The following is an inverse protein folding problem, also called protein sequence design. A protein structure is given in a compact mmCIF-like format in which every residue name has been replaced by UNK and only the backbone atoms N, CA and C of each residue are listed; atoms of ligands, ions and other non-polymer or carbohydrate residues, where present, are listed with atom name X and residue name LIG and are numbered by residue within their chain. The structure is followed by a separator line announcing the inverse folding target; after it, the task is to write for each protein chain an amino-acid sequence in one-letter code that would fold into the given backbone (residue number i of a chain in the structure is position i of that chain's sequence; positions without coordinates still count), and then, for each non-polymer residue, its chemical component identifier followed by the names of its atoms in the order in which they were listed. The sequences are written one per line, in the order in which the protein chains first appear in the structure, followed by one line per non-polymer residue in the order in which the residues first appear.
data_IF_976893109062
#
_entry.id   IF_976893109062
#
_cell.length_a   1.000
_cell.length_b   1.000
_cell.length_c   1.000
_cell.angle_alpha   90.00
_cell.angle_beta   90.00
_cell.angle_gamma   90.00
#
_symmetry.space_group_name_H-M   'P 1'
#
loop_
_entity.id
_entity.type
_entity.pdbx_description
1 polymer ?
#
# COMPACT_ATOMS: atom_id res chain seq x y z
N UNK A 1 26.31 -0.38 51.73
CA UNK A 1 26.25 0.32 51.22
C UNK A 1 25.29 -0.23 49.55
N UNK A 2 24.33 -0.54 49.82
CA UNK A 2 23.19 -1.75 48.48
C UNK A 2 22.92 -0.57 47.56
N UNK A 3 23.74 -0.39 46.21
CA UNK A 3 22.89 0.40 44.62
C UNK A 3 21.98 -0.50 44.35
N UNK A 4 20.54 -0.33 44.73
CA UNK A 4 19.51 -0.47 43.87
C UNK A 4 19.75 -0.02 42.14
N UNK A 5 19.84 -0.66 41.66
CA UNK A 5 19.77 0.04 40.03
C UNK A 5 18.19 -0.69 39.68
N UNK A 6 17.63 0.83 39.62
CA UNK A 6 16.35 0.43 38.61
C UNK A 6 16.36 0.16 37.20
N UNK A 7 15.96 -0.71 36.67
CA UNK A 7 15.92 -1.34 35.16
C UNK A 7 14.69 -0.39 35.21
N UNK A 8 14.90 0.81 34.50
CA UNK A 8 14.18 1.49 33.16
C UNK A 8 13.51 0.34 32.14
N UNK A 9 12.49 -0.44 32.13
CA UNK A 9 11.99 -0.87 30.99
C UNK A 9 11.11 0.19 30.74
N UNK A 10 11.67 0.49 29.08
CA UNK A 10 10.70 1.26 28.08
C UNK A 10 10.07 -0.10 27.50
N UNK A 11 8.86 -0.19 27.95
CA UNK A 11 7.81 -0.69 26.88
C UNK A 11 7.21 0.34 25.63
N UNK A 12 8.15 0.40 24.91
CA UNK A 12 7.64 0.41 23.48
C UNK A 12 6.99 -0.15 23.02
N UNK A 13 5.09 -0.29 22.84
CA UNK A 13 4.66 -0.79 21.94
C UNK A 13 5.41 -0.97 20.50
N UNK A 14 6.13 -1.51 19.69
CA UNK A 14 6.15 -1.89 18.90
C UNK A 14 4.70 -2.27 18.05
N UNK A 15 4.55 -0.98 16.92
CA UNK A 15 3.30 -1.45 16.38
C UNK A 15 3.72 -2.66 15.01
N UNK A 16 4.65 -2.30 14.95
CA UNK A 16 5.53 -3.44 13.08
C UNK A 16 5.30 -5.44 13.57
N UNK A 17 5.27 -5.35 15.36
CA UNK A 17 5.00 -6.43 15.78
C UNK A 17 3.67 -7.41 15.69
N UNK A 18 2.47 -6.18 15.51
CA UNK A 18 0.99 -6.38 14.78
C UNK A 18 1.00 -6.93 13.49
N UNK A 19 1.56 -6.28 12.73
CA UNK A 19 1.43 -6.06 11.38
C UNK A 19 2.22 -7.23 10.62
N UNK A 20 1.39 -8.35 10.01
CA UNK A 20 1.49 -9.25 8.81
C UNK A 20 2.24 -8.81 8.02
N UNK A 21 3.83 -9.75 7.72
CA UNK A 21 4.95 -9.80 6.88
C UNK A 21 4.19 -10.20 5.58
N UNK A 22 2.73 -10.23 5.41
CA UNK A 22 2.03 -10.56 4.07
C UNK A 22 0.78 -9.86 4.24
N UNK A 23 0.64 -8.55 3.49
CA UNK A 23 -0.68 -8.27 2.63
C UNK A 23 -1.32 -8.92 1.46
N UNK A 24 -2.57 -9.57 2.08
CA UNK A 24 -2.84 -10.51 0.95
C UNK A 24 -2.28 -11.27 0.06
N UNK A 25 -0.96 -11.95 0.62
CA UNK A 25 -0.21 -12.81 0.11
C UNK A 25 0.93 -12.38 -0.76
N UNK A 26 0.92 -10.99 -0.69
CA UNK A 26 1.68 -10.27 -1.19
C UNK A 26 2.92 -10.06 0.02
N UNK A 27 4.42 -10.44 0.21
CA UNK A 27 5.29 -10.07 1.21
C UNK A 27 5.74 -8.41 1.53
N UNK A 28 5.57 -8.07 2.44
CA UNK A 28 5.87 -6.53 2.44
C UNK A 28 6.83 -6.48 4.15
N UNK A 29 7.16 -5.35 4.36
CA UNK A 29 8.10 -5.56 5.54
C UNK A 29 7.24 -4.75 6.22
N UNK A 30 6.74 -4.81 7.68
CA UNK A 30 5.97 -4.20 8.58
C UNK A 30 6.04 -3.17 8.78
N UNK A 31 7.55 -2.57 8.40
CA UNK A 31 7.69 -1.03 8.72
C UNK A 31 7.47 -0.11 7.41
N UNK A 32 7.44 -0.79 6.41
CA UNK A 32 6.52 0.32 5.15
C UNK A 32 4.96 0.40 5.57
N UNK A 33 4.27 -1.06 6.37
CA UNK A 33 3.43 -0.86 6.54
C UNK A 33 2.35 0.09 7.82
N UNK A 34 3.66 0.18 8.96
CA UNK A 34 3.18 0.58 10.04
C UNK A 34 2.71 2.15 9.76
N UNK A 35 3.10 2.82 9.02
CA UNK A 35 3.29 4.57 9.16
C UNK A 35 1.77 4.79 8.24
N UNK A 36 1.20 4.17 7.50
CA UNK A 36 -0.36 4.07 7.22
C UNK A 36 -1.26 3.74 7.33
N UNK A 37 -1.27 2.72 8.80
CA UNK A 37 -1.93 2.51 9.55
C UNK A 37 -2.05 3.63 10.70
N UNK A 38 -3.35 3.25 11.44
CA UNK A 38 -3.89 3.99 12.61
C UNK A 38 -3.32 3.42 13.93
N UNK A 39 -3.77 3.68 15.18
CA UNK A 39 -3.18 3.09 16.33
C UNK A 39 -4.09 2.04 16.21
N UNK A 40 -3.06 1.21 16.76
CA UNK A 40 -4.38 -0.11 17.39
C UNK A 40 -3.21 -1.64 16.99
N UNK A 41 -3.79 -3.07 17.84
CA UNK A 41 -3.16 -4.20 17.73
C UNK A 41 -3.71 -5.05 17.12
N UNK A 42 -4.97 -5.08 16.80
CA UNK A 42 -6.07 -6.07 15.73
C UNK A 42 -5.71 -5.75 14.38
N UNK A 43 -4.41 -5.89 13.96
CA UNK A 43 -4.64 -5.98 12.22
C UNK A 43 -4.31 -7.10 11.61
N UNK A 44 -5.64 -7.09 10.88
CA UNK A 44 -6.30 -8.20 9.71
C UNK A 44 -5.86 -7.84 8.65
N UNK A 45 -5.79 -8.62 7.60
CA UNK A 45 -5.76 -8.44 6.00
C UNK A 45 -6.93 -9.48 5.41
N UNK A 46 -8.06 -9.15 4.46
CA UNK A 46 -8.90 -9.77 3.66
C UNK A 46 -8.64 -9.61 2.51
N UNK A 47 -8.61 -10.91 1.71
CA UNK A 47 -8.88 -10.41 0.09
C UNK A 47 -10.26 -10.76 0.31
N UNK A 48 -10.34 -9.42 -0.30
CA UNK A 48 -12.42 -9.40 -1.30
C UNK A 48 -12.54 -10.08 -2.25
N UNK A 49 -11.70 -10.47 -3.51
CA UNK A 49 -11.56 -11.87 -4.34
C UNK A 49 -10.75 -12.54 -4.33
N UNK A 50 -10.76 -14.10 -4.92
CA UNK A 50 -9.88 -14.77 -4.82
C UNK A 50 -9.09 -14.00 -5.84
N UNK A 51 -7.81 -13.78 -6.01
CA UNK A 51 -7.03 -13.72 -6.93
C UNK A 51 -6.67 -14.47 -8.08
N UNK A 52 -7.64 -14.48 -8.90
CA UNK A 52 -7.88 -14.73 -10.51
C UNK A 52 -7.36 -13.89 -11.61
N UNK A 53 -6.46 -14.57 -12.00
CA UNK A 53 -5.55 -13.76 -12.99
C UNK A 53 -5.71 -12.26 -13.29
N UNK A 54 -6.50 -11.60 -13.41
CA UNK A 54 -6.96 -10.06 -13.90
C UNK A 54 -7.14 -8.93 -12.80
N UNK A 55 -7.77 -10.03 -11.77
CA UNK A 55 -8.24 -8.94 -10.71
C UNK A 55 -7.61 -9.36 -8.95
N UNK A 56 -7.42 -8.85 -7.90
CA UNK A 56 -7.42 -8.94 -6.93
C UNK A 56 -7.31 -7.54 -5.64
N UNK A 57 -8.08 -7.83 -4.71
CA UNK A 57 -8.42 -6.97 -4.04
C UNK A 57 -7.93 -6.97 -2.41
N UNK A 58 -7.42 -6.30 -1.36
CA UNK A 58 -7.11 -6.63 -0.36
C UNK A 58 -7.33 -5.24 0.74
N UNK A 59 -8.20 -5.47 1.58
CA UNK A 59 -8.22 -4.43 2.56
C UNK A 59 -7.60 -5.04 3.81
N UNK A 60 -7.03 -4.20 4.36
CA UNK A 60 -6.06 -4.03 5.75
C UNK A 60 -7.30 -3.27 6.88
N UNK A 61 -7.28 -3.99 8.28
CA UNK A 61 -8.27 -3.16 9.04
C UNK A 61 -7.43 -3.52 10.16
N UNK A 62 -7.77 -2.78 10.71
CA UNK A 62 -7.01 -2.12 12.35
C UNK A 62 -8.36 -1.89 13.15
N UNK A 63 -8.37 -2.98 14.02
CA UNK A 63 -9.76 -3.17 15.66
C UNK A 63 -11.20 -3.12 14.52
N UNK A 64 -10.84 -3.85 12.85
CA UNK A 64 -12.22 -3.96 12.63
C UNK A 64 -11.95 -2.89 12.03
N UNK A 65 -11.73 -2.15 11.61
CA UNK A 65 -12.16 -0.73 10.65
C UNK A 65 -11.13 -0.80 9.62
N UNK A 66 -11.49 -0.56 8.29
CA UNK A 66 -10.58 -0.47 7.01
C UNK A 66 -9.99 0.87 6.90
N UNK A 67 -8.85 0.51 6.83
CA UNK A 67 -7.60 1.76 7.01
C UNK A 67 -6.61 1.79 5.40
N UNK A 68 -6.33 0.69 5.00
CA UNK A 68 -5.99 0.70 3.76
C UNK A 68 -6.65 -0.40 2.60
N UNK A 69 -7.42 0.06 1.71
CA UNK A 69 -7.62 -0.56 0.07
C UNK A 69 -6.34 -0.81 -0.87
N UNK A 70 -6.04 -1.76 -1.18
CA UNK A 70 -5.47 -2.15 -2.16
C UNK A 70 -5.67 -3.59 -3.45
N UNK A 71 -5.66 -2.60 -4.55
CA UNK A 71 -6.80 -2.81 -5.72
C UNK A 71 -5.43 -3.44 -6.60
N UNK A 72 -5.38 -4.19 -7.37
CA UNK A 72 -4.70 -4.67 -8.75
C UNK A 72 -5.36 -5.33 -9.66
N UNK A 73 -4.72 -5.34 -10.90
CA UNK A 73 -5.37 -5.54 -12.33
C UNK A 73 -4.39 -5.49 -13.30
N UNK A 74 -4.48 -6.85 -13.76
CA UNK A 74 -3.81 -7.56 -14.89
C UNK A 74 -3.91 -7.37 -16.11
N UNK A 75 -3.50 -7.47 -17.18
CA UNK A 75 -4.12 -7.52 -18.54
C UNK A 75 -5.18 -6.31 -19.14
N UNK A 76 -4.50 -4.84 -18.78
CA UNK A 76 -5.35 -4.26 -18.69
C UNK A 76 -4.75 -3.37 -19.46
N UNK A 77 -5.32 -2.43 -20.73
CA UNK A 77 -4.90 -1.12 -21.58
C UNK A 77 -4.00 -0.29 -21.28
N UNK A 78 -3.07 -0.09 -21.40
CA UNK A 78 -1.96 0.94 -21.22
C UNK A 78 -2.78 2.51 -20.78
N UNK A 79 -2.44 3.42 -20.08
CA UNK A 79 -3.05 4.65 -19.63
C UNK A 79 -2.51 5.25 -19.23
N UNK A 80 -2.31 6.78 -19.46
CA UNK A 80 -1.40 7.84 -18.67
C UNK A 80 -1.92 7.64 -16.83
N UNK A 81 -1.49 7.28 -15.93
CA UNK A 81 -1.42 7.78 -14.82
C UNK A 81 -2.03 9.03 -14.42
N UNK A 82 -0.89 10.06 -14.75
CA UNK A 82 -1.24 11.57 -14.17
C UNK A 82 -2.05 12.57 -14.86
N UNK A 83 -2.68 11.69 -16.05
CA UNK A 83 -4.20 12.26 -16.69
C UNK A 83 -5.21 11.39 -15.91
N UNK A 84 -5.31 10.48 -15.91
CA UNK A 84 -6.45 9.96 -15.23
C UNK A 84 -6.25 10.66 -13.96
N UNK A 85 -5.72 10.64 -13.13
CA UNK A 85 -5.50 10.97 -11.79
C UNK A 85 -6.02 12.70 -11.65
N UNK A 86 -5.79 13.07 -12.75
CA UNK A 86 -6.58 14.73 -12.83
C UNK A 86 -8.03 15.26 -13.25
N UNK A 87 -8.20 13.71 -13.84
CA UNK A 87 -9.72 13.80 -14.42
C UNK A 87 -10.87 13.55 -13.78
N UNK A 88 -10.18 12.81 -12.41
CA UNK A 88 -10.82 11.44 -11.47
C UNK A 88 -10.85 12.48 -10.07
N UNK A 89 -11.67 13.01 -9.58
CA UNK A 89 -11.91 13.70 -8.24
C UNK A 89 -11.76 13.01 -7.15
N UNK A 90 -11.47 11.90 -7.02
CA UNK A 90 -10.88 10.80 -5.90
C UNK A 90 -9.84 11.02 -6.04
N UNK A 91 -8.73 11.96 -6.93
CA UNK A 91 -7.14 12.36 -6.52
C UNK A 91 -7.38 13.97 -6.22
N UNK A 92 -7.05 14.03 -5.05
CA UNK A 92 -6.36 14.98 -4.54
C UNK A 92 -5.09 15.46 -4.86
N UNK A 93 -4.80 17.15 -5.31
CA UNK A 93 -3.34 17.20 -5.53
C UNK A 93 -2.35 15.81 -6.22
N UNK A 94 -2.76 15.24 -7.49
CA UNK A 94 -2.39 14.54 -7.99
C UNK A 94 -0.73 15.04 -8.30
N UNK A 95 0.07 14.20 -8.06
CA UNK A 95 1.72 14.37 -8.78
C UNK A 95 2.78 13.18 -9.14
N UNK A 96 3.78 12.88 -9.94
CA UNK A 96 3.92 12.09 -10.50
C UNK A 96 4.87 11.59 -9.29
N UNK A 97 4.67 10.33 -8.75
CA UNK A 97 5.62 9.19 -8.40
C UNK A 97 7.38 9.40 -8.67
N UNK A 98 8.05 9.12 -7.36
CA UNK A 98 9.62 8.84 -7.92
C UNK A 98 9.82 7.46 -7.91
N UNK A 99 10.83 7.22 -8.69
CA UNK A 99 11.29 5.87 -9.08
C UNK A 99 10.05 5.14 -9.41
N UNK A 100 8.82 5.05 -10.01
CA UNK A 100 8.21 4.37 -10.99
C UNK A 100 7.39 5.35 -12.08
N UNK A 101 7.77 4.88 -13.06
CA UNK A 101 7.37 5.55 -14.10
C UNK A 101 5.66 4.88 -14.71
N UNK A 102 5.20 6.50 -14.95
CA UNK A 102 3.53 6.34 -14.97
C UNK A 102 2.82 5.81 -13.86
N UNK A 103 3.53 6.87 -12.87
CA UNK A 103 2.63 6.30 -11.43
C UNK A 103 2.84 7.52 -10.99
N UNK A 104 1.54 7.79 -10.30
CA UNK A 104 0.80 9.03 -9.55
C UNK A 104 1.25 8.77 -7.92
N UNK A 105 1.53 10.07 -7.09
CA UNK A 105 1.01 10.52 -5.94
C UNK A 105 -0.46 11.22 -5.59
N UNK A 106 -1.12 11.41 -4.36
CA UNK A 106 -2.12 11.79 -4.28
C UNK A 106 -2.20 11.91 -2.65
N UNK A 107 -3.50 13.01 -2.03
CA UNK A 107 -3.42 12.95 -0.73
C UNK A 107 -3.89 11.15 -0.42
N UNK A 108 -3.43 10.90 -0.28
CA UNK A 108 -4.29 9.32 0.58
C UNK A 108 -4.41 8.17 -0.52
N UNK A 109 -3.88 8.14 -1.74
CA UNK A 109 -4.07 7.49 -2.97
C UNK A 109 -2.52 7.09 -3.87
N UNK A 110 -2.02 6.30 -3.84
CA UNK A 110 -1.15 5.88 -5.01
C UNK A 110 -2.15 4.83 -5.78
N UNK A 111 -1.69 5.32 -7.59
CA UNK A 111 -1.67 4.60 -8.69
C UNK A 111 -0.94 4.34 -9.62
N UNK A 112 -0.79 3.09 -10.00
CA UNK A 112 0.80 2.79 -10.84
C UNK A 112 0.21 2.05 -11.90
N UNK A 113 0.74 2.60 -13.79
CA UNK A 113 0.13 1.53 -14.90
C UNK A 113 1.74 0.88 -15.58
N UNK A 114 2.30 0.05 -15.02
CA UNK A 114 3.23 -0.91 -15.75
C UNK A 114 3.22 -1.89 -16.55
N UNK A 115 4.20 -1.93 -17.28
CA UNK A 115 3.79 -3.35 -18.40
C UNK A 115 4.00 -4.59 -17.51
N UNK A 116 2.89 -5.38 -18.02
CA UNK A 116 3.51 -6.94 -17.88
C UNK A 116 3.85 -8.08 -18.91
N UNK A 117 4.75 -8.09 -18.09
CA UNK A 117 5.64 -8.38 -19.49
C UNK A 117 6.25 -8.08 -20.69
N UNK A 118 6.17 -8.59 -21.77
CA UNK A 118 6.33 -8.09 -23.01
C UNK A 118 5.74 -8.04 -23.80
N UNK A 119 4.32 -8.25 -23.13
CA UNK A 119 3.13 -7.85 -23.90
C UNK A 119 2.57 -6.74 -23.95
N UNK A 120 1.61 -5.98 -24.45
CA UNK A 120 0.98 -4.59 -24.59
C UNK A 120 0.09 -4.36 -23.63
N UNK A 121 -0.07 -5.78 -22.71
CA UNK A 121 -0.86 -5.17 -21.46
C UNK A 121 0.12 -5.14 -20.25
N UNK A 122 -1.02 -4.08 -19.23
CA UNK A 122 -0.34 -3.23 -18.22
C UNK A 122 -1.21 -4.27 -16.69
N UNK A 123 -0.19 -4.14 -15.89
CA UNK A 123 -0.58 -3.85 -14.79
C UNK A 123 -1.07 -2.52 -13.66
N UNK A 124 -2.31 -2.62 -13.03
CA UNK A 124 -2.90 -1.19 -12.60
C UNK A 124 -2.24 -1.75 -10.74
N UNK A 125 -1.60 -0.70 -10.25
CA UNK A 125 -2.36 -0.83 -8.50
C UNK A 125 -2.31 0.30 -8.38
N UNK A 126 -3.78 0.26 -7.59
CA UNK A 126 -4.45 1.48 -6.89
C UNK A 126 -4.58 0.85 -5.82
N UNK A 127 -3.63 1.88 -5.02
CA UNK A 127 -4.45 2.31 -3.24
C UNK A 127 -4.56 3.22 -2.59
N UNK A 128 -5.83 3.29 -1.85
CA UNK A 128 -5.92 3.87 -1.09
C UNK A 128 -6.41 3.97 0.57
N UNK A 129 -5.53 5.10 1.20
CA UNK A 129 -5.36 5.23 2.66
C UNK A 129 -7.35 5.87 3.13
N UNK A 130 -8.38 4.95 3.30
CA UNK A 130 -9.44 5.20 4.28
C UNK A 130 -8.97 6.06 5.53
N UNK A 131 -8.29 7.68 5.16
CA UNK A 131 -8.34 8.54 6.42
C UNK A 131 -8.81 9.85 5.93
N UNK A 132 -8.87 10.93 6.39
CA UNK A 132 -9.10 12.40 6.28
C UNK A 132 -7.97 12.84 5.71
N UNK A 133 -8.17 13.46 4.31
CA UNK A 133 -7.32 14.27 3.35
C UNK A 133 -5.58 14.77 3.62
N UNK A 134 -6.13 15.83 4.68
CA UNK A 134 -5.77 16.76 5.54
C UNK A 134 -4.59 15.38 5.81
N UNK A 135 -4.61 14.31 6.90
CA UNK A 135 -4.00 13.25 7.62
C UNK A 135 -3.22 12.65 6.56
N UNK A 136 -3.63 12.33 5.45
CA UNK A 136 -3.22 11.66 4.39
C UNK A 136 -2.01 12.36 3.60
N UNK A 137 -2.20 13.91 3.72
CA UNK A 137 -1.16 14.61 2.93
C UNK A 137 0.13 14.51 3.69
N UNK A 138 0.39 14.66 4.78
CA UNK A 138 1.37 14.00 5.55
C UNK A 138 2.29 13.13 5.28
N UNK A 139 1.61 11.74 4.82
CA UNK A 139 1.74 10.49 4.42
C UNK A 139 2.17 10.05 3.26
N UNK A 140 2.53 11.05 2.13
CA UNK A 140 2.38 10.77 1.12
C UNK A 140 4.24 10.11 0.91
N UNK A 141 5.01 10.53 1.45
CA UNK A 141 6.70 9.77 1.31
C UNK A 141 6.23 8.19 1.73
N UNK A 142 5.84 8.25 2.69
CA UNK A 142 5.02 6.46 3.43
C UNK A 142 4.69 5.98 2.09
N UNK A 143 3.53 6.20 2.17
CA UNK A 143 2.65 5.48 1.24
C UNK A 143 4.03 5.44 -0.35
N UNK A 144 4.19 6.53 -0.75
CA UNK A 144 5.00 6.27 -2.33
C UNK A 144 6.12 5.14 -1.81
N UNK A 145 6.85 5.01 -0.58
CA UNK A 145 7.49 4.27 -0.32
C UNK A 145 7.37 2.66 -0.01
N UNK A 146 6.18 2.58 0.41
CA UNK A 146 5.18 1.40 0.92
C UNK A 146 4.68 0.84 -0.90
N UNK A 147 3.98 1.85 -1.42
CA UNK A 147 3.60 1.35 -3.16
C UNK A 147 4.86 0.67 -4.23
N UNK A 148 6.37 1.83 -3.91
CA UNK A 148 7.39 1.72 -4.76
C UNK A 148 7.65 -0.28 -4.44
N UNK A 149 7.97 -0.54 -3.16
CA UNK A 149 8.24 -1.71 -2.86
C UNK A 149 6.94 -2.70 -2.87
N UNK A 150 5.82 -2.39 -2.40
CA UNK A 150 4.85 -3.32 -2.99
C UNK A 150 3.94 -4.23 -4.48
N UNK A 151 4.81 -3.00 -5.31
CA UNK A 151 4.48 -2.89 -6.82
C UNK A 151 5.02 -4.54 -7.60
N UNK A 152 6.31 -4.57 -7.48
CA UNK A 152 6.97 -5.54 -7.97
C UNK A 152 6.74 -7.17 -7.50
N UNK A 153 6.66 -6.84 -6.74
CA UNK A 153 6.04 -8.12 -5.49
C UNK A 153 4.59 -8.85 -6.06
N UNK A 154 3.74 -7.32 -5.76
CA UNK A 154 2.21 -7.95 -6.40
C UNK A 154 2.20 -8.42 -7.78
N UNK A 155 3.05 -7.36 -8.96
CA UNK A 155 3.15 -8.26 -10.23
C UNK A 155 3.43 -9.65 -9.98
N UNK A 156 4.35 -9.86 -9.36
CA UNK A 156 4.59 -11.78 -9.46
C UNK A 156 3.36 -12.27 -9.18
N UNK A 157 2.81 -11.71 -7.74
CA UNK A 157 1.59 -12.51 -6.86
C UNK A 157 0.78 -12.55 -8.02
N UNK A 158 0.26 -11.55 -8.89
CA UNK A 158 -0.95 -11.55 -10.03
C UNK A 158 -0.62 -12.25 -11.53
N UNK A 159 0.74 -12.63 -11.15
CA UNK A 159 0.71 -13.40 -12.47
C UNK A 159 1.58 -12.41 -13.95
N UNK A 160 1.56 -11.44 -13.38
CA UNK A 160 1.92 -10.26 -14.40
C UNK A 160 3.12 -10.74 -15.40
N UNK A 161 4.34 -11.03 -14.21
CA UNK A 161 6.04 -11.42 -14.71
C UNK A 161 5.42 -13.11 -14.31
N UNK A 162 6.12 -13.52 -15.29
CA UNK A 162 6.66 -15.01 -15.26
C UNK A 162 7.90 -15.35 -15.20
#
# INVERSE_FOLDING_TARGET
MAVLAVGVSACGNDKSNAIPEQLCGVAITPELTAPLLPDGDDVKTEPQSPRKDEYAQCTVSVGGKAALYIVEYSGQNSFDALEHARDASAFRNPQKAKGVTNAVIADGKFIAVTPCGEGKKSHVLDIDMNMPSSEAMDLRDELERFATSYLPVGKKVIGCEK
#
